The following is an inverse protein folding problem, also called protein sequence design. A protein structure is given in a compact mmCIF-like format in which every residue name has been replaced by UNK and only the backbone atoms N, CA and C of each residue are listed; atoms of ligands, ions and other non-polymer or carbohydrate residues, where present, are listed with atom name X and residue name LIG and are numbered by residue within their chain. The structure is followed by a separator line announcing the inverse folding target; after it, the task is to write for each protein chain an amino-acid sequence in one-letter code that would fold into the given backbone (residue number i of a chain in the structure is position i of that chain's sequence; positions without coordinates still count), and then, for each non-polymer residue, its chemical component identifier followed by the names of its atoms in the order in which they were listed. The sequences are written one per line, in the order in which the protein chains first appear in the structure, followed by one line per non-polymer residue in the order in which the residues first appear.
data_IF_509992236572
#
_entry.id   IF_509992236572
#
_cell.length_a   1.000
_cell.length_b   1.000
_cell.length_c   1.000
_cell.angle_alpha   90.00
_cell.angle_beta   90.00
_cell.angle_gamma   90.00
#
_symmetry.space_group_name_H-M   'P 1'
#
loop_
_entity.id
_entity.type
_entity.pdbx_description
1 polymer ?
#
# COMPACT_ATOMS: atom_id res chain seq x y z
N UNK A 1 -18.79 -17.07 19.95
CA UNK A 1 -18.48 -16.04 20.84
C UNK A 1 -17.76 -14.73 20.64
N UNK A 2 -17.79 -13.40 21.31
CA UNK A 2 -18.06 -12.38 20.73
C UNK A 2 -16.26 -11.74 20.92
N UNK A 3 -15.47 -11.45 19.71
CA UNK A 3 -14.57 -11.19 19.56
C UNK A 3 -14.51 -9.25 19.33
N UNK A 4 -13.42 -8.63 20.10
CA UNK A 4 -13.49 -7.13 20.07
C UNK A 4 -12.16 -6.81 19.01
N UNK A 5 -11.69 -6.20 17.88
CA UNK A 5 -10.80 -6.15 17.26
C UNK A 5 -10.34 -4.90 16.59
N UNK A 6 -9.15 -4.23 16.16
CA UNK A 6 -9.25 -2.65 15.90
C UNK A 6 -8.28 -3.10 14.94
N UNK A 7 -9.05 -2.65 13.61
CA UNK A 7 -9.00 -2.46 11.98
C UNK A 7 -8.97 -1.60 11.39
N UNK A 8 -8.70 -2.00 9.89
CA UNK A 8 -8.95 -0.94 8.88
C UNK A 8 -9.96 -1.37 7.14
N UNK A 9 -10.83 -1.01 6.90
CA UNK A 9 -11.72 -1.36 5.99
C UNK A 9 -10.85 -1.52 4.91
N UNK A 10 -10.31 -2.57 4.36
CA UNK A 10 -9.94 -2.28 2.79
C UNK A 10 -11.39 -2.62 1.37
N UNK A 11 -12.03 -2.99 1.69
CA UNK A 11 -12.96 -3.43 1.12
C UNK A 11 -14.39 -3.55 1.46
N UNK A 12 -15.66 -3.08 0.80
CA UNK A 12 -16.78 -2.77 0.93
C UNK A 12 -17.60 -3.53 -0.30
N UNK A 13 -18.37 -5.22 0.24
CA UNK A 13 -18.84 -5.75 -1.13
C UNK A 13 -20.36 -5.54 -0.55
N UNK A 14 -21.22 -5.33 -1.90
CA UNK A 14 -22.60 -5.42 -1.70
C UNK A 14 -23.29 -7.01 -1.52
N UNK A 15 -23.17 -7.18 -0.41
CA UNK A 15 -23.93 -8.94 0.07
C UNK A 15 -25.50 -8.80 -0.47
N UNK A 16 -26.10 -8.01 -0.16
CA UNK A 16 -28.08 -7.73 -0.77
C UNK A 16 -28.23 -6.39 -0.77
N UNK A 17 -29.62 -6.14 -0.20
CA UNK A 17 -30.54 -4.66 -0.14
C UNK A 17 -29.57 -4.15 0.92
N UNK A 18 -29.42 -4.76 1.93
CA UNK A 18 -29.46 -4.22 2.99
C UNK A 18 -28.18 -4.46 4.12
N UNK A 19 -27.08 -5.65 3.72
CA UNK A 19 -26.14 -6.01 3.95
C UNK A 19 -24.55 -5.97 3.23
N UNK A 20 -23.53 -5.65 3.74
CA UNK A 20 -22.34 -5.85 2.84
C UNK A 20 -21.41 -7.05 3.60
N UNK A 21 -20.79 -7.08 3.10
CA UNK A 21 -19.05 -8.06 3.14
C UNK A 21 -17.90 -6.54 3.58
N UNK A 22 -17.55 -7.02 4.57
CA UNK A 22 -16.04 -6.14 4.89
C UNK A 22 -15.25 -7.00 4.49
N UNK A 23 -13.85 -6.62 3.89
CA UNK A 23 -12.40 -7.01 4.08
C UNK A 23 -12.31 -5.94 5.12
N UNK A 24 -11.59 -6.51 6.63
CA UNK A 24 -10.82 -5.72 7.15
C UNK A 24 -9.40 -6.69 7.85
N UNK A 25 -8.45 -5.60 7.34
CA UNK A 25 -6.96 -5.85 7.85
C UNK A 25 -7.47 -5.41 9.40
N UNK A 26 -6.38 -6.27 10.54
CA UNK A 26 -6.83 -6.01 11.51
C UNK A 26 -5.12 -6.24 12.57
N UNK A 27 -4.55 -5.95 13.30
CA UNK A 27 -3.49 -5.82 13.80
C UNK A 27 -3.20 -7.49 14.37
N UNK A 28 -4.35 -8.41 15.02
CA UNK A 28 -4.35 -9.67 15.75
C UNK A 28 -4.45 -10.47 14.96
N UNK A 29 -4.99 -10.23 13.83
CA UNK A 29 -5.96 -11.50 13.39
C UNK A 29 -5.80 -11.56 11.95
N UNK A 30 -5.32 -10.81 11.91
CA UNK A 30 -5.13 -10.42 9.77
C UNK A 30 -5.91 -10.33 8.97
N UNK A 31 -6.55 -10.85 8.23
CA UNK A 31 -7.13 -10.42 7.32
C UNK A 31 -8.45 -10.85 7.53
N UNK A 32 -9.53 -10.43 7.72
CA UNK A 32 -10.86 -11.02 8.25
C UNK A 32 -12.17 -10.42 7.13
N UNK A 33 -12.78 -11.65 7.08
CA UNK A 33 -14.38 -11.37 6.00
C UNK A 33 -15.74 -11.19 7.41
N UNK A 34 -16.01 -9.88 7.25
CA UNK A 34 -16.96 -9.43 8.51
C UNK A 34 -18.36 -9.26 7.65
N UNK A 35 -19.30 -9.65 7.83
CA UNK A 35 -20.47 -9.15 7.76
C UNK A 35 -21.02 -7.96 8.33
N UNK A 36 -21.42 -7.06 7.62
CA UNK A 36 -22.02 -5.73 8.54
C UNK A 36 -23.64 -5.96 7.88
N UNK A 37 -24.42 -6.49 9.04
CA UNK A 37 -26.12 -6.56 8.86
C UNK A 37 -26.78 -4.86 8.86
N UNK A 38 -27.39 -4.74 8.07
CA UNK A 38 -28.34 -3.74 7.92
C UNK A 38 -27.20 -2.26 7.84
N UNK A 39 -25.92 -2.23 6.87
CA UNK A 39 -24.90 -0.79 6.66
C UNK A 39 -25.72 -0.36 5.80
N UNK A 40 -26.41 -0.73 4.71
CA UNK A 40 -26.96 0.17 4.15
C UNK A 40 -28.53 0.58 3.87
N UNK A 41 -28.95 0.74 5.71
CA UNK A 41 -29.98 1.01 6.16
C UNK A 41 -29.99 2.51 6.62
N UNK A 42 -31.06 3.36 5.72
CA UNK A 42 -30.53 5.46 5.38
C UNK A 42 -30.18 5.86 7.72
N UNK A 43 -30.39 5.12 8.11
CA UNK A 43 -29.58 5.45 9.73
C UNK A 43 -28.86 4.24 10.55
N UNK A 44 -28.16 3.79 9.52
CA UNK A 44 -27.25 2.43 9.78
C UNK A 44 -26.43 3.23 10.93
N UNK A 45 -25.78 3.28 12.94
CA UNK A 45 -24.62 3.33 13.32
C UNK A 45 -23.17 3.10 12.42
N UNK A 46 -23.51 1.70 11.75
CA UNK A 46 -22.32 1.08 11.29
C UNK A 46 -21.66 2.04 9.38
N UNK A 47 -22.33 2.72 9.55
CA UNK A 47 -22.23 3.66 8.08
C UNK A 47 -20.34 4.48 8.26
N UNK A 48 -20.85 5.12 9.36
CA UNK A 48 -19.09 5.53 9.19
C UNK A 48 -17.90 4.80 9.63
N UNK A 49 -18.52 3.71 10.39
CA UNK A 49 -16.80 2.97 10.91
C UNK A 49 -16.73 1.86 9.65
N UNK A 50 -17.70 1.31 9.08
CA UNK A 50 -17.53 0.63 8.06
C UNK A 50 -17.00 1.07 6.65
N UNK A 51 -16.99 2.14 6.19
CA UNK A 51 -16.69 3.14 4.90
C UNK A 51 -15.11 2.50 4.98
N UNK A 52 -15.02 2.66 3.61
CA UNK A 52 -13.92 1.80 2.74
C UNK A 52 -12.38 3.09 3.30
N UNK A 53 -11.27 2.85 4.03
CA UNK A 53 -10.42 2.99 4.61
C UNK A 53 -10.84 3.96 5.81
N UNK A 54 -11.97 3.78 6.42
CA UNK A 54 -12.07 3.67 8.06
C UNK A 54 -11.44 2.88 8.83
N UNK A 55 -10.27 3.41 9.57
CA UNK A 55 -9.67 2.76 10.53
C UNK A 55 -10.30 2.53 12.02
N UNK A 56 -11.13 1.65 12.71
CA UNK A 56 -11.86 1.33 13.79
C UNK A 56 -11.67 0.10 14.50
N UNK A 57 -12.46 0.33 15.68
CA UNK A 57 -12.59 -0.68 16.37
C UNK A 57 -14.25 -1.38 16.00
N UNK A 58 -14.37 -2.97 15.97
CA UNK A 58 -15.01 -3.98 15.42
C UNK A 58 -15.69 -4.96 16.70
N UNK A 59 -16.57 -4.78 16.85
CA UNK A 59 -17.06 -6.17 17.81
C UNK A 59 -17.89 -6.94 17.68
N UNK A 60 -16.97 -8.47 16.94
CA UNK A 60 -17.49 -9.31 16.07
C UNK A 60 -18.38 -10.20 16.98
N UNK A 61 -18.90 -10.89 16.14
CA UNK A 61 -20.14 -12.02 16.83
C UNK A 61 -19.45 -13.39 15.81
N UNK A 62 -18.87 -14.09 16.38
CA UNK A 62 -18.19 -15.52 15.67
C UNK A 62 -19.41 -16.39 16.07
N UNK A 63 -19.54 -17.35 14.71
CA UNK A 63 -20.33 -18.33 14.42
C UNK A 63 -20.10 -19.16 13.51
N UNK A 64 -19.65 -20.36 13.93
CA UNK A 64 -18.74 -21.70 12.64
C UNK A 64 -18.05 -20.87 11.71
N UNK A 65 -17.11 -20.33 12.16
CA UNK A 65 -16.06 -19.70 11.43
C UNK A 65 -16.47 -18.40 10.49
N UNK A 66 -17.37 -17.99 10.92
CA UNK A 66 -18.35 -16.49 10.28
C UNK A 66 -18.49 -15.29 11.02
N UNK A 67 -18.00 -14.14 10.91
CA UNK A 67 -17.74 -12.87 11.79
C UNK A 67 -19.20 -11.75 11.18
N UNK A 68 -19.83 -11.53 11.54
CA UNK A 68 -20.98 -10.18 12.01
C UNK A 68 -20.34 -9.27 12.71
N UNK A 69 -20.60 -8.00 12.38
CA UNK A 69 -20.57 -6.99 13.17
C UNK A 69 -21.28 -6.93 13.86
N UNK A 70 -20.81 -6.75 15.46
CA UNK A 70 -22.35 -6.68 16.65
C UNK A 70 -22.52 -4.70 16.77
N UNK A 71 -21.23 -4.30 16.78
CA UNK A 71 -21.00 -3.24 17.13
C UNK A 71 -19.53 -2.91 16.33
N UNK A 72 -19.59 -1.28 16.40
CA UNK A 72 -18.06 -0.46 15.66
C UNK A 72 -18.24 1.02 15.80
N UNK A 73 -16.91 1.32 16.20
CA UNK A 73 -16.57 2.31 16.56
C UNK A 73 -15.93 2.86 15.71
N UNK A 74 -15.90 4.08 15.35
CA UNK A 74 -14.47 5.11 14.43
C UNK A 74 -13.86 5.36 15.34
N UNK A 75 -12.06 5.09 15.20
CA UNK A 75 -10.78 5.65 15.30
C UNK A 75 -10.26 6.69 14.68
N UNK A 76 -10.42 6.59 13.58
CA UNK A 76 -9.58 7.31 12.69
C UNK A 76 -10.60 7.24 11.11
N UNK A 77 -11.00 8.36 10.60
CA UNK A 77 -11.71 7.84 9.16
C UNK A 77 -11.19 8.71 7.60
N UNK A 78 -9.78 9.27 8.19
CA UNK A 78 -8.93 9.99 7.23
C UNK A 78 -10.11 10.67 6.11
N UNK A 79 -11.24 11.54 6.92
CA UNK A 79 -12.09 12.24 5.93
C UNK A 79 -11.12 13.27 5.17
N UNK A 80 -10.24 13.69 4.73
CA UNK A 80 -9.95 14.86 4.16
C UNK A 80 -9.62 14.02 2.42
N UNK A 81 -9.06 12.40 2.53
CA UNK A 81 -8.68 11.55 1.53
C UNK A 81 -10.44 12.04 0.63
N UNK A 82 -11.55 12.09 1.28
CA UNK A 82 -12.66 11.67 0.25
C UNK A 82 -12.66 13.24 -0.51
N UNK A 83 -12.49 14.52 -0.12
CA UNK A 83 -12.15 15.99 -0.55
C UNK A 83 -11.55 15.53 -1.84
N UNK A 84 -10.59 15.08 -2.31
CA UNK A 84 -9.55 15.06 -3.36
C UNK A 84 -9.64 13.56 -3.52
N UNK A 85 -10.18 13.01 -5.14
CA UNK A 85 -10.29 12.03 -6.10
C UNK A 85 -9.12 11.48 -6.12
N UNK A 86 -7.81 12.43 -6.52
CA UNK A 86 -6.68 11.43 -6.86
C UNK A 86 -6.32 10.74 -4.93
N UNK A 87 -6.33 11.63 -4.01
CA UNK A 87 -6.05 10.56 -3.04
C UNK A 87 -6.61 9.96 -2.79
N UNK A 88 -8.17 9.81 -2.48
CA UNK A 88 -8.85 8.73 -2.36
C UNK A 88 -8.51 7.38 -3.46
N UNK A 89 -8.44 7.78 -4.45
CA UNK A 89 -7.98 6.83 -5.35
C UNK A 89 -6.63 6.37 -4.99
N UNK A 90 -5.93 7.04 -4.41
CA UNK A 90 -4.52 6.65 -4.43
C UNK A 90 -4.49 5.66 -2.78
N UNK A 91 -5.36 5.75 -2.06
CA UNK A 91 -5.93 5.24 -0.61
C UNK A 91 -6.51 3.76 -1.07
N UNK A 92 -7.22 3.89 -2.16
CA UNK A 92 -8.05 2.82 -2.74
C UNK A 92 -6.81 1.41 -3.09
N UNK A 93 -5.74 2.38 -3.68
CA UNK A 93 -4.67 1.34 -4.24
C UNK A 93 -3.68 0.91 -3.24
N UNK A 94 -3.76 1.50 -2.37
CA UNK A 94 -2.88 1.05 -0.94
C UNK A 94 -3.70 0.20 -0.72
N UNK A 95 -5.13 0.31 -0.30
CA UNK A 95 -6.04 -0.66 0.31
C UNK A 95 -6.19 -1.90 -0.51
N UNK A 96 -6.15 -2.04 -1.57
CA UNK A 96 -6.35 -3.18 -2.60
C UNK A 96 -4.87 -3.74 -2.51
N UNK A 97 -3.33 -3.69 -2.16
CA UNK A 97 -1.90 -4.08 -2.30
C UNK A 97 -2.37 -4.48 -0.99
N UNK A 98 -2.62 -4.15 0.28
CA UNK A 98 -2.43 -4.25 0.99
C UNK A 98 -3.92 -5.58 1.34
N UNK A 99 -4.66 -5.58 0.84
CA UNK A 99 -5.81 -6.85 0.92
C UNK A 99 -4.98 -8.19 0.36
N UNK A 100 -4.22 -7.88 -0.76
CA UNK A 100 -3.26 -8.93 -1.90
C UNK A 100 -2.03 -9.71 -0.55
N UNK A 101 -1.21 -8.54 -0.05
CA UNK A 101 -0.18 -8.79 0.46
C UNK A 101 -1.16 -9.37 2.03
N UNK A 102 -2.01 -9.38 2.37
CA UNK A 102 -2.35 -9.76 3.64
C UNK A 102 -3.18 -11.39 3.73
N UNK A 103 -2.52 -12.21 4.54
CA UNK A 103 -3.02 -13.63 4.40
C UNK A 103 -4.55 -13.46 5.65
N UNK A 104 -5.59 -14.63 5.37
CA UNK A 104 -6.49 -14.64 6.42
C UNK A 104 -6.07 -15.35 7.72
N UNK A 105 -6.08 -14.94 8.82
CA UNK A 105 -6.02 -15.55 10.55
C UNK A 105 -4.86 -15.40 10.46
N UNK A 106 -3.82 -14.70 9.74
CA UNK A 106 -2.36 -14.48 10.04
C UNK A 106 -1.69 -13.05 9.94
N UNK A 107 -1.78 -12.40 11.36
CA UNK A 107 -1.80 -11.25 11.86
C UNK A 107 -0.61 -10.34 10.96
N UNK A 108 -0.17 -9.21 10.27
CA UNK A 108 0.42 -8.55 9.83
C UNK A 108 0.42 -6.68 10.09
N UNK A 109 0.81 -6.81 11.21
CA UNK A 109 0.93 -5.39 12.27
C UNK A 109 1.53 -4.35 11.75
N UNK A 110 2.87 -4.99 10.71
CA UNK A 110 3.68 -3.71 9.75
C UNK A 110 2.93 -3.54 8.65
N UNK A 111 2.41 -4.48 8.28
CA UNK A 111 1.61 -3.98 6.94
C UNK A 111 0.37 -2.65 7.22
N UNK A 112 -0.13 -3.22 8.46
CA UNK A 112 -1.44 -2.39 8.71
C UNK A 112 -0.77 -0.96 9.44
N UNK A 113 0.61 -1.10 9.95
CA UNK A 113 1.06 0.19 10.49
C UNK A 113 1.79 1.15 8.84
N UNK A 114 1.70 0.06 7.90
CA UNK A 114 2.41 1.06 6.69
C UNK A 114 1.50 1.31 5.86
N UNK A 115 0.22 0.81 5.52
CA UNK A 115 -0.98 1.47 5.42
C UNK A 115 -1.49 2.49 6.54
N UNK A 116 -1.69 2.74 7.30
CA UNK A 116 -2.23 3.80 8.28
C UNK A 116 -0.87 5.15 8.19
N UNK A 117 -0.04 4.67 8.37
CA UNK A 117 1.84 6.03 8.49
C UNK A 117 1.30 6.79 6.99
N UNK A 118 0.68 5.77 5.74
CA UNK A 118 0.79 6.33 4.36
C UNK A 118 -1.00 6.94 4.32
N UNK A 119 -1.65 6.93 4.72
CA UNK A 119 -2.57 7.51 4.70
C UNK A 119 -2.89 9.20 5.58
N UNK A 120 -2.07 8.33 6.46
CA UNK A 120 -1.59 9.96 7.82
C UNK A 120 -0.54 10.55 7.09
N UNK A 121 0.00 10.14 6.13
CA UNK A 121 1.26 11.31 5.13
C UNK A 121 0.15 11.75 3.88
N UNK A 122 -0.28 10.96 3.62
CA UNK A 122 -1.08 12.32 2.28
C UNK A 122 -2.10 13.05 3.18
N UNK A 123 -2.55 13.05 4.16
CA UNK A 123 -4.09 13.37 4.96
C UNK A 123 -3.64 14.94 5.61
N UNK A 124 -2.14 14.70 6.71
CA UNK A 124 -1.90 15.05 8.11
C UNK A 124 -0.54 15.90 6.89
N UNK A 125 0.46 15.03 6.72
CA UNK A 125 1.20 15.47 6.42
C UNK A 125 1.52 16.36 5.36
N UNK A 126 0.12 16.04 4.41
CA UNK A 126 0.56 16.45 2.68
C UNK A 126 1.66 16.62 2.01
N UNK A 127 2.02 15.26 2.06
CA UNK A 127 3.36 14.89 1.33
C UNK A 127 2.74 14.93 -0.22
N UNK A 128 3.87 15.28 -1.28
CA UNK A 128 3.72 14.80 -2.54
C UNK A 128 2.98 12.77 -2.79
N UNK A 129 1.53 13.23 -3.33
CA UNK A 129 1.28 11.50 -3.31
C UNK A 129 2.50 10.72 -4.28
N UNK A 130 2.62 11.13 -4.96
CA UNK A 130 3.86 10.24 -5.81
C UNK A 130 5.20 10.22 -5.00
N UNK A 131 5.56 10.94 -3.52
CA UNK A 131 6.51 10.16 -2.57
C UNK A 131 5.88 9.14 -1.69
N UNK A 132 4.46 9.40 -1.54
CA UNK A 132 3.84 8.96 -0.34
C UNK A 132 3.61 7.24 -1.45
N UNK A 133 3.39 7.22 -2.36
CA UNK A 133 3.12 6.17 -3.34
C UNK A 133 4.37 5.48 -3.60
N UNK A 134 5.64 5.64 -3.75
CA UNK A 134 6.96 5.25 -3.99
C UNK A 134 7.35 4.40 -2.79
N UNK A 135 7.23 5.43 -1.71
CA UNK A 135 7.61 4.66 -0.38
C UNK A 135 6.76 3.45 0.17
N UNK A 136 5.28 3.86 -0.20
CA UNK A 136 4.40 2.77 0.23
C UNK A 136 4.42 1.60 -0.69
N UNK A 137 5.05 0.96 -1.71
CA UNK A 137 5.19 -0.01 -2.85
C UNK A 137 6.34 -0.26 -2.78
N UNK A 138 7.61 0.47 -2.19
CA UNK A 138 8.53 -0.53 -1.79
C UNK A 138 8.73 -0.79 -0.62
N UNK A 139 8.10 -0.49 0.26
CA UNK A 139 8.30 -0.78 2.12
C UNK A 139 7.57 -2.16 1.83
N UNK A 140 6.00 -1.94 0.99
CA UNK A 140 5.20 -3.22 0.89
C UNK A 140 6.06 -4.39 0.41
N UNK A 141 6.37 -3.86 -0.76
CA UNK A 141 7.48 -5.03 -0.98
C UNK A 141 8.67 -5.93 -0.15
N UNK A 142 9.03 -5.01 0.57
CA UNK A 142 10.31 -5.66 1.71
C UNK A 142 9.64 -6.21 2.75
N UNK A 143 8.39 -5.68 3.21
CA UNK A 143 7.64 -6.06 3.85
C UNK A 143 6.86 -7.82 3.86
N UNK A 144 6.70 -8.07 2.31
CA UNK A 144 6.29 -9.22 1.93
C UNK A 144 7.35 -9.90 1.43
N UNK A 145 8.67 -9.96 1.67
CA UNK A 145 10.33 -10.65 1.30
C UNK A 145 10.77 -10.20 0.51
N UNK A 146 10.03 -9.25 -0.38
CA UNK A 146 10.90 -8.66 -1.75
C UNK A 146 11.78 -7.73 -1.46
N UNK A 147 12.56 -7.92 -0.43
CA UNK A 147 13.81 -6.62 -0.10
C UNK A 147 14.89 -6.84 -0.54
N UNK A 148 14.99 -5.71 -1.63
CA UNK A 148 15.88 -5.77 -2.75
C UNK A 148 17.60 -5.78 -2.32
N UNK A 149 18.63 -6.10 -3.09
CA UNK A 149 19.71 -6.22 -2.36
C UNK A 149 20.66 -4.55 -2.92
N UNK A 150 20.27 -3.67 -2.12
CA UNK A 150 20.90 -2.35 -2.79
C UNK A 150 22.12 -1.64 -2.34
N UNK A 151 23.54 -2.76 -1.86
CA UNK A 151 24.34 -2.25 -1.49
C UNK A 151 25.61 -2.53 -2.42
N UNK A 152 25.27 -2.50 -3.59
CA UNK A 152 26.44 -2.33 -4.85
C UNK A 152 26.10 -3.76 -5.92
N UNK A 153 26.85 -3.51 -7.28
CA UNK A 153 26.81 -4.14 -7.95
C UNK A 153 27.02 -5.65 -7.68
N UNK A 154 25.74 -6.46 -8.23
CA UNK A 154 25.53 -7.92 -7.78
C UNK A 154 26.66 -8.77 -8.17
N UNK A 155 27.49 -8.65 -9.06
CA UNK A 155 28.51 -9.12 -9.82
C UNK A 155 30.17 -8.72 -9.62
N UNK A 156 30.34 -7.74 -9.29
CA UNK A 156 31.10 -6.83 -8.86
C UNK A 156 32.02 -6.15 -7.35
N UNK A 157 30.84 -6.16 -6.65
CA UNK A 157 30.67 -4.91 -5.85
C UNK A 157 30.87 -3.85 -6.04
N UNK A 158 30.80 -2.76 -7.01
CA UNK A 158 31.15 -1.57 -7.46
C UNK A 158 29.86 -1.35 -6.61
N UNK A 159 30.70 0.38 -6.00
CA UNK A 159 29.30 1.08 -5.24
C UNK A 159 28.92 1.83 -6.45
N UNK A 160 29.18 2.02 -7.78
CA UNK A 160 28.63 2.93 -8.24
C UNK A 160 27.99 2.24 -9.71
N UNK A 161 26.70 1.78 -9.21
CA UNK A 161 25.63 0.95 -10.16
C UNK A 161 24.78 2.07 -10.83
N UNK A 162 24.65 1.92 -11.65
CA UNK A 162 23.31 2.29 -13.06
C UNK A 162 22.38 2.18 -13.34
N UNK A 163 22.02 0.56 -13.37
CA UNK A 163 20.50 0.01 -13.28
C UNK A 163 19.95 -1.07 -11.77
N UNK A 164 18.94 -1.09 -11.83
CA UNK A 164 18.66 -2.09 -11.00
C UNK A 164 17.58 -3.06 -12.10
N UNK A 165 17.56 -4.22 -11.82
CA UNK A 165 16.92 -5.82 -12.08
C UNK A 165 15.73 -5.59 -11.35
N UNK A 166 14.34 -6.00 -11.89
CA UNK A 166 13.29 -5.81 -11.56
C UNK A 166 12.69 -7.29 -10.77
N UNK A 167 13.54 -8.02 -11.64
CA UNK A 167 12.87 -9.66 -11.23
C UNK A 167 13.96 -10.06 -10.22
N UNK A 168 15.02 -10.14 -10.20
CA UNK A 168 16.15 -10.40 -8.98
C UNK A 168 16.35 -9.67 -8.15
N UNK A 169 16.07 -7.84 -7.91
CA UNK A 169 15.57 -6.85 -6.55
C UNK A 169 17.51 -6.50 -6.64
N UNK A 170 17.97 -6.47 -7.40
CA UNK A 170 19.04 -6.54 -7.58
C UNK A 170 20.29 -5.54 -8.40
N UNK A 171 21.48 -4.97 -8.17
CA UNK A 171 22.10 -3.66 -8.78
C UNK A 171 22.83 -4.03 -9.58
N UNK A 172 22.81 -3.60 -10.99
CA UNK A 172 24.15 -3.33 -11.70
C UNK A 172 24.65 -2.10 -12.34
N UNK A 173 26.19 -2.62 -12.55
CA UNK A 173 27.31 -1.61 -12.68
C UNK A 173 27.40 -1.43 -14.65
N UNK A 174 27.56 -0.43 -14.94
CA UNK A 174 27.99 -0.05 -16.74
C UNK A 174 28.85 -1.57 -16.97
N UNK A 175 30.15 -1.63 -16.44
CA UNK A 175 31.10 -2.83 -16.89
C UNK A 175 30.40 -4.09 -16.67
N UNK A 176 29.21 -4.26 -15.78
CA UNK A 176 28.94 -5.92 -16.02
C UNK A 176 27.60 -6.22 -16.29
N UNK A 177 27.31 -4.88 -17.16
CA UNK A 177 26.27 -5.25 -18.15
C UNK A 177 26.24 -6.25 -19.23
N UNK A 178 24.95 -7.10 -19.18
CA UNK A 178 24.81 -8.12 -19.85
C UNK A 178 23.71 -7.86 -20.99
N UNK A 179 24.28 -7.57 -21.92
CA UNK A 179 23.35 -7.08 -23.33
C UNK A 179 21.94 -8.63 -23.26
N UNK A 180 22.65 -9.39 -23.22
CA UNK A 180 21.85 -10.71 -23.67
C UNK A 180 20.56 -11.27 -22.36
N UNK A 181 20.72 -10.66 -21.89
CA UNK A 181 19.97 -11.01 -20.09
C UNK A 181 18.57 -10.70 -20.61
N UNK A 182 17.82 -11.30 -20.22
CA UNK A 182 16.46 -11.72 -20.39
C UNK A 182 15.47 -10.41 -19.53
N UNK A 183 16.04 -9.75 -18.21
CA UNK A 183 15.75 -8.91 -17.28
C UNK A 183 15.33 -7.72 -17.26
N UNK A 184 13.98 -6.72 -16.72
CA UNK A 184 13.63 -5.92 -16.89
C UNK A 184 14.71 -5.02 -16.11
N UNK A 185 15.10 -3.80 -16.67
CA UNK A 185 16.22 -3.19 -15.69
C UNK A 185 15.77 -1.40 -15.99
N UNK A 186 15.66 -0.78 -15.17
CA UNK A 186 15.31 0.52 -15.19
C UNK A 186 16.64 1.27 -14.41
N UNK A 187 17.10 2.36 -14.92
CA UNK A 187 17.90 3.42 -14.75
C UNK A 187 17.96 3.10 -13.04
N UNK A 188 18.96 3.55 -12.37
CA UNK A 188 18.98 4.37 -11.02
C UNK A 188 20.07 5.51 -10.67
N UNK A 189 19.77 6.27 -10.24
CA UNK A 189 20.93 7.29 -9.97
C UNK A 189 21.06 7.48 -8.21
N UNK A 190 22.25 7.55 -7.78
CA UNK A 190 22.46 7.94 -6.79
C UNK A 190 21.90 8.32 -5.85
N UNK A 191 20.89 9.48 -6.16
CA UNK A 191 20.08 10.23 -5.25
C UNK A 191 18.74 9.07 -5.24
N UNK A 192 18.02 8.19 -6.43
CA UNK A 192 17.40 7.34 -6.47
C UNK A 192 17.87 6.22 -5.39
N UNK A 193 18.92 5.78 -5.01
CA UNK A 193 19.64 4.60 -4.64
C UNK A 193 19.51 4.77 -3.12
N UNK A 194 19.85 6.21 -2.52
CA UNK A 194 19.58 6.59 -1.06
C UNK A 194 18.61 6.84 -0.80
N UNK A 195 17.43 7.25 -1.35
CA UNK A 195 15.72 7.19 -1.41
C UNK A 195 15.52 5.55 -1.09
N UNK A 196 15.85 4.62 -1.89
CA UNK A 196 15.57 3.58 -1.81
C UNK A 196 15.77 2.67 -0.79
N UNK A 197 17.71 2.87 -0.36
CA UNK A 197 17.69 2.60 0.72
C UNK A 197 17.29 2.93 2.55
N UNK A 198 17.06 4.40 2.27
CA UNK A 198 16.46 4.65 3.40
C UNK A 198 15.14 4.19 3.72
N UNK A 199 14.50 3.96 2.19
CA UNK A 199 12.77 3.60 2.84
C UNK A 199 12.97 2.07 2.92
N UNK A 200 13.64 1.13 2.59
CA UNK A 200 13.66 0.08 3.16
C UNK A 200 14.98 -0.78 4.59
N UNK A 201 15.76 0.46 5.27
CA UNK A 201 15.77 0.35 6.60
C UNK A 201 15.99 1.06 7.38
N UNK A 202 15.06 2.14 7.04
CA UNK A 202 14.60 3.20 8.64
C UNK A 202 13.12 2.58 8.98
N UNK A 203 13.67 3.31 10.42
CA UNK A 203 12.29 2.91 11.55
C UNK A 203 11.16 3.48 10.73
N UNK A 204 9.61 2.55 11.21
CA UNK A 204 8.77 2.99 10.84
C UNK A 204 8.08 4.30 10.59
N UNK A 205 8.71 4.89 11.74
CA UNK A 205 8.27 6.34 12.38
C UNK A 205 8.80 7.26 11.91
N UNK A 206 10.03 7.52 11.10
CA UNK A 206 10.91 8.04 10.21
C UNK A 206 10.79 7.72 8.55
N UNK A 207 9.76 6.88 7.92
CA UNK A 207 9.78 6.59 6.83
C UNK A 207 9.57 7.68 5.82
N UNK A 208 8.71 8.65 6.47
CA UNK A 208 8.13 9.90 5.32
C UNK A 208 8.98 11.13 5.86
N UNK A 209 10.35 10.64 6.16
CA UNK A 209 10.93 11.87 7.22
C UNK A 209 12.57 12.63 5.92
N UNK A 210 12.17 12.15 4.51
CA UNK A 210 13.34 12.51 3.69
C UNK A 210 12.51 13.74 2.30
N UNK A 211 13.58 13.89 1.89
CA UNK A 211 13.04 15.17 0.72
C UNK A 211 14.02 14.85 -0.36
N UNK A 212 12.85 14.67 -1.43
CA UNK A 212 13.48 14.61 -2.97
C UNK A 212 13.42 15.45 -3.75
N UNK A 213 14.27 15.19 -5.18
CA UNK A 213 13.82 16.31 -5.79
C UNK A 213 12.89 15.79 -6.81
N UNK A 214 12.16 16.41 -7.66
CA UNK A 214 11.23 16.29 -8.64
C UNK A 214 11.57 15.26 -9.51
N UNK A 215 12.62 15.13 -10.45
CA UNK A 215 13.25 14.37 -11.36
C UNK A 215 13.64 12.93 -10.40
N UNK A 216 14.19 13.17 -9.42
CA UNK A 216 14.71 11.76 -8.64
C UNK A 216 13.17 11.03 -8.07
N UNK A 217 12.15 12.21 -8.03
CA UNK A 217 11.53 11.33 -7.16
C UNK A 217 10.17 10.73 -8.55
N UNK A 218 10.37 11.41 -9.52
CA UNK A 218 9.55 10.18 -11.15
C UNK A 218 10.65 9.50 -11.16
N UNK A 219 11.89 9.38 -11.23
CA UNK A 219 12.48 8.28 -11.41
C UNK A 219 12.28 7.10 -10.29
N UNK A 220 11.73 7.52 -9.12
CA UNK A 220 11.65 6.20 -7.91
C UNK A 220 10.24 5.97 -7.61
N UNK A 221 9.22 6.70 -8.27
CA UNK A 221 7.97 5.95 -8.30
C UNK A 221 8.06 5.39 -9.53
N UNK A 222 8.51 5.12 -10.89
CA UNK A 222 8.24 4.54 -11.78
C UNK A 222 9.28 3.36 -11.42
N UNK A 223 10.33 3.24 -10.74
CA UNK A 223 11.20 2.14 -10.46
C UNK A 223 10.41 1.08 -9.34
N UNK A 224 9.43 2.00 -8.41
CA UNK A 224 9.38 1.23 -6.77
C UNK A 224 7.77 0.45 -7.52
N UNK A 225 6.73 1.61 -8.65
CA UNK A 225 5.69 0.70 -9.18
C UNK A 225 6.03 -0.42 -9.62
N UNK A 226 7.07 -0.11 -10.68
CA UNK A 226 7.21 -1.36 -11.35
C UNK A 226 8.35 -2.72 -10.88
N UNK A 227 8.52 -2.39 -9.67
CA UNK A 227 9.59 -3.60 -8.79
C UNK A 227 8.19 -4.52 -8.19
N UNK A 228 7.26 -3.51 -7.39
CA UNK A 228 6.39 -4.46 -6.96
C UNK A 228 5.44 -5.34 -7.53
N UNK A 229 5.07 -4.60 -9.09
CA UNK A 229 4.11 -5.34 -9.78
C UNK A 229 4.73 -6.57 -10.51
N UNK A 230 6.12 -6.27 -10.62
CA UNK A 230 7.11 -7.59 -10.83
C UNK A 230 6.99 -8.95 -10.08
N UNK A 231 7.23 -8.44 -8.57
CA UNK A 231 7.19 -8.78 -7.67
C UNK A 231 6.31 -9.95 -7.35
N UNK A 232 5.18 -9.28 -7.60
CA UNK A 232 3.81 -9.32 -7.24
C UNK A 232 3.21 -10.65 -8.96
N UNK A 233 3.82 -9.80 -9.74
CA UNK A 233 3.20 -10.63 -10.95
C UNK A 233 1.94 -10.26 -11.22
N UNK A 234 1.59 -9.42 -11.12
CA UNK A 234 0.01 -8.80 -11.06
C UNK A 234 -0.07 -7.19 -11.31
N UNK A 235 -0.68 -6.45 -12.03
CA UNK A 235 -1.17 -4.83 -12.22
C UNK A 235 -2.56 -5.12 -11.20
N UNK A 236 -2.88 -3.80 -10.86
CA UNK A 236 -4.02 -3.30 -9.74
C UNK A 236 -4.54 -2.49 -10.69
N UNK A 237 -5.87 -2.32 -10.97
CA UNK A 237 -7.02 -1.65 -11.71
C UNK A 237 -6.93 -0.69 -10.87
N UNK A 238 -7.16 -0.91 -9.73
CA UNK A 238 -7.35 1.10 -8.84
C UNK A 238 -5.68 1.89 -8.97
N UNK A 239 -4.67 1.47 -9.30
CA UNK A 239 -3.89 2.05 -9.65
C UNK A 239 -3.81 2.74 -10.97
N UNK A 240 -4.12 2.06 -12.26
CA UNK A 240 -4.63 1.52 -13.50
C UNK A 240 -5.58 3.33 -13.29
N UNK A 241 -6.41 3.35 -12.64
CA UNK A 241 -7.66 4.03 -12.37
C UNK A 241 -7.35 5.81 -11.80
N UNK A 242 -5.97 5.27 -10.91
CA UNK A 242 -5.39 6.66 -10.15
C UNK A 242 -4.68 7.31 -10.93
N UNK A 243 -3.76 6.89 -12.47
CA UNK A 243 -3.00 7.33 -13.36
C UNK A 243 -3.63 7.82 -14.20
N UNK A 244 -5.21 7.43 -14.85
CA UNK A 244 -5.91 7.91 -15.58
C UNK A 244 -6.26 9.50 -15.05
N UNK A 245 -6.39 9.64 -13.76
CA UNK A 245 -6.88 11.05 -13.51
C UNK A 245 -6.20 11.76 -13.78
N UNK A 246 -4.52 11.40 -14.27
CA UNK A 246 -3.75 12.96 -14.78
C UNK A 246 -3.68 13.25 -16.62
N UNK A 247 -4.19 11.98 -17.24
CA UNK A 247 -3.93 11.75 -18.72
C UNK A 247 -4.90 13.01 -19.45
N UNK A 248 -5.64 13.59 -18.37
CA UNK A 248 -6.19 14.37 -19.24
C UNK A 248 -5.95 16.18 -18.64
N UNK A 249 -5.12 16.62 -17.73
CA UNK A 249 -4.16 17.53 -17.56
C UNK A 249 -3.30 18.12 -18.88
N UNK A 250 -3.16 16.80 -19.50
CA UNK A 250 -1.60 17.34 -20.42
C UNK A 250 -2.63 17.61 -22.06
N UNK A 251 -3.62 18.20 -21.93
CA UNK A 251 -4.45 18.62 -23.51
C UNK A 251 -5.51 19.91 -23.60
N UNK A 252 -4.49 20.62 -22.78
CA UNK A 252 -5.03 22.30 -22.47
C UNK A 252 -3.19 23.05 -22.59
#
# INVERSE_FOLDING_TARGET
MYLTIQGIVLRVTDYNDRDALLTVLSRRHGKLTVKARGLRRKNSPLIAPCQLLAFGEFTLFEYRGQYTINEAHSIELFSPLRRELTQLSLGTYFAQVAEVLSQEDIPNPELLSLLLNSLYALTQLRLPEAQVKAVFELRAACLSGFTPDLFGCHICGSQKPVRFDLRAGQLECESCRDPDSDGIRLPVTPTVLEAMRYICLCEPKRLFSFQIGKDALTLLGNLTEAYLATQLERGFSTLDFYKSLFIGENYV
#
